data_IF_919001915304
#
_entry.id   IF_919001915304
#
_cell.length_a   1.000
_cell.length_b   1.000
_cell.length_c   1.000
_cell.angle_alpha   90.00
_cell.angle_beta   90.00
_cell.angle_gamma   90.00
#
_symmetry.space_group_name_H-M   'P 1'
#
loop_
_entity.id
_entity.type
_entity.pdbx_description
1 polymer ?
#
# COMPACT_ATOMS: atom_id res chain seq x y z
N UNK A 1 -45.64 -12.74 53.06
CA UNK A 1 -44.55 -13.09 52.64
C UNK A 1 -44.38 -13.76 51.75
N UNK A 2 -42.96 -12.73 50.91
CA UNK A 2 -42.48 -13.17 49.86
C UNK A 2 -41.09 -13.51 49.82
N UNK A 3 -40.97 -14.45 49.93
CA UNK A 3 -39.29 -15.22 50.03
C UNK A 3 -38.85 -14.78 48.66
N UNK A 4 -37.99 -14.05 48.29
CA UNK A 4 -36.80 -13.90 46.70
C UNK A 4 -35.51 -14.26 47.09
N UNK A 5 -35.51 -15.43 46.21
CA UNK A 5 -34.49 -16.22 46.43
C UNK A 5 -33.08 -15.32 45.85
N UNK A 6 -32.46 -15.46 46.37
CA UNK A 6 -30.69 -14.50 45.83
C UNK A 6 -29.66 -15.16 45.21
N UNK A 7 -29.92 -16.63 44.36
CA UNK A 7 -28.89 -17.37 44.06
C UNK A 7 -28.59 -17.63 42.64
N UNK A 8 -29.45 -16.69 41.43
CA UNK A 8 -30.05 -16.90 39.81
C UNK A 8 -28.60 -16.21 39.33
N UNK A 9 -28.24 -15.35 39.83
CA UNK A 9 -27.60 -14.18 38.87
C UNK A 9 -25.98 -14.38 38.98
N UNK A 10 -25.46 -15.02 39.59
CA UNK A 10 -24.23 -15.42 39.90
C UNK A 10 -23.46 -16.24 38.69
N UNK A 11 -23.89 -17.35 38.25
CA UNK A 11 -23.37 -18.52 37.56
C UNK A 11 -23.46 -18.45 36.18
N UNK A 12 -24.32 -17.71 35.73
CA UNK A 12 -24.32 -16.94 34.05
C UNK A 12 -22.87 -16.28 33.33
N UNK A 13 -22.15 -15.15 34.69
CA UNK A 13 -21.19 -13.94 34.11
C UNK A 13 -19.78 -14.89 34.73
N UNK A 14 -20.22 -15.94 35.15
CA UNK A 14 -18.41 -16.62 35.49
C UNK A 14 -18.31 -17.51 33.97
N UNK A 15 -19.09 -18.56 33.78
CA UNK A 15 -19.38 -18.83 32.30
C UNK A 15 -19.00 -18.07 31.39
N UNK A 16 -19.17 -16.82 31.08
CA UNK A 16 -18.93 -16.12 29.89
C UNK A 16 -17.44 -15.59 30.31
N UNK A 17 -17.37 -15.23 31.28
CA UNK A 17 -15.32 -14.72 32.14
C UNK A 17 -15.00 -16.09 31.53
N UNK A 18 -15.21 -17.16 31.80
CA UNK A 18 -13.95 -18.44 31.75
C UNK A 18 -13.90 -18.48 30.16
N UNK A 19 -15.26 -18.66 29.39
CA UNK A 19 -15.30 -18.67 28.23
C UNK A 19 -14.73 -17.66 27.28
N UNK A 20 -14.83 -16.57 27.49
CA UNK A 20 -13.51 -15.57 27.32
C UNK A 20 -12.38 -15.87 27.39
N UNK A 21 -11.92 -16.24 28.53
CA UNK A 21 -10.72 -15.90 29.09
C UNK A 21 -9.93 -17.27 28.04
N UNK A 22 -10.42 -18.69 27.61
CA UNK A 22 -10.34 -19.61 27.47
C UNK A 22 -10.08 -19.25 25.66
N UNK A 23 -10.77 -18.66 24.89
CA UNK A 23 -10.76 -18.41 23.84
C UNK A 23 -9.59 -17.60 23.63
N UNK A 24 -9.43 -16.18 24.87
CA UNK A 24 -8.37 -15.54 24.29
C UNK A 24 -6.83 -15.83 24.38
N UNK A 25 -6.89 -17.36 25.52
CA UNK A 25 -5.67 -18.29 25.37
C UNK A 25 -5.07 -19.31 24.81
N UNK A 26 -6.29 -19.77 23.78
CA UNK A 26 -6.60 -20.14 22.83
C UNK A 26 -6.02 -19.50 21.19
N UNK A 27 -6.56 -17.84 21.15
CA UNK A 27 -6.04 -17.73 19.88
C UNK A 27 -4.44 -17.32 19.83
N UNK A 28 -3.45 -17.50 20.19
CA UNK A 28 -2.34 -17.48 19.53
C UNK A 28 -2.13 -18.78 18.56
N UNK A 29 -2.63 -20.24 19.15
CA UNK A 29 -2.41 -21.46 18.67
C UNK A 29 -3.60 -21.12 17.11
N UNK A 30 -4.38 -20.64 17.15
CA UNK A 30 -5.52 -20.89 16.62
C UNK A 30 -4.87 -19.43 15.33
N UNK A 31 -4.03 -18.64 15.66
CA UNK A 31 -3.72 -17.55 14.63
C UNK A 31 -2.28 -18.36 13.81
N UNK A 32 -1.63 -19.22 14.77
CA UNK A 32 -0.85 -20.12 14.02
C UNK A 32 -1.05 -21.15 13.00
N UNK A 33 -2.42 -21.88 13.37
CA UNK A 33 -3.16 -22.96 12.83
C UNK A 33 -3.61 -22.24 11.10
N UNK A 34 -4.13 -21.38 11.40
CA UNK A 34 -4.45 -20.10 10.27
C UNK A 34 -3.26 -19.76 9.38
N UNK A 35 -1.93 -20.14 9.78
CA UNK A 35 -0.68 -19.35 9.15
C UNK A 35 -0.79 -17.86 9.24
N UNK A 36 -1.23 -17.52 10.32
CA UNK A 36 -1.05 -16.20 10.28
C UNK A 36 0.51 -15.79 10.96
N UNK A 37 1.32 -14.87 9.74
CA UNK A 37 2.47 -14.35 10.16
C UNK A 37 2.50 -13.69 11.01
N UNK A 38 3.36 -13.14 11.95
CA UNK A 38 3.09 -12.69 13.13
C UNK A 38 4.78 -11.66 12.64
N UNK A 39 4.84 -10.24 13.24
CA UNK A 39 5.32 -8.91 12.66
C UNK A 39 6.91 -9.61 13.35
N UNK A 40 7.30 -10.62 15.05
CA UNK A 40 8.09 -11.08 15.04
C UNK A 40 9.03 -11.83 14.21
N UNK A 41 7.90 -12.91 13.58
CA UNK A 41 8.40 -13.81 12.49
C UNK A 41 8.79 -13.28 11.52
N UNK A 42 7.98 -12.58 11.13
CA UNK A 42 8.44 -11.72 9.52
C UNK A 42 9.60 -11.05 9.45
N UNK A 43 10.23 -10.04 10.64
CA UNK A 43 11.18 -9.60 10.52
C UNK A 43 12.50 -10.39 10.89
N UNK A 44 12.07 -11.42 11.35
CA UNK A 44 13.53 -12.58 11.93
C UNK A 44 13.58 -13.23 10.79
N UNK A 45 12.75 -14.23 9.72
CA UNK A 45 12.71 -15.11 9.43
C UNK A 45 12.56 -14.56 7.45
N UNK A 46 11.73 -13.82 7.79
CA UNK A 46 11.90 -13.25 5.92
C UNK A 46 12.87 -11.73 5.74
N UNK A 47 12.62 -10.52 6.63
CA UNK A 47 13.40 -9.69 6.21
C UNK A 47 15.11 -9.61 6.95
N UNK A 48 14.87 -10.03 8.00
CA UNK A 48 16.34 -10.14 8.41
C UNK A 48 16.90 -10.90 7.58
N UNK A 49 16.19 -12.14 6.68
CA UNK A 49 17.16 -13.53 6.17
C UNK A 49 17.54 -13.04 4.31
N UNK A 50 16.57 -12.45 4.00
CA UNK A 50 16.46 -11.81 2.69
C UNK A 50 16.18 -10.48 1.91
N UNK A 51 16.29 -9.30 3.31
CA UNK A 51 16.47 -8.26 2.89
C UNK A 51 17.66 -7.53 3.77
N UNK A 52 19.26 -7.88 2.84
CA UNK A 52 20.75 -6.78 3.43
C UNK A 52 20.43 -5.34 3.65
N UNK A 53 20.52 -4.67 5.37
CA UNK A 53 20.03 -3.58 5.30
C UNK A 53 20.84 -2.36 4.40
N UNK A 54 21.74 -3.02 3.23
CA UNK A 54 22.64 -2.27 2.92
C UNK A 54 22.07 -1.55 1.59
N UNK A 55 20.49 -2.30 1.27
CA UNK A 55 19.97 -2.31 0.23
C UNK A 55 18.86 -1.28 0.87
N UNK A 56 18.27 -1.19 1.77
CA UNK A 56 17.22 -0.35 2.26
C UNK A 56 16.89 1.14 2.02
N UNK A 57 18.47 1.95 1.88
CA UNK A 57 18.46 3.69 1.06
C UNK A 57 17.55 3.40 -0.27
N UNK A 58 17.30 2.17 -1.00
CA UNK A 58 16.72 2.01 -2.51
C UNK A 58 14.96 2.35 -2.23
N UNK A 59 14.99 1.85 -1.18
CA UNK A 59 13.43 1.81 -1.01
C UNK A 59 13.10 3.16 -0.05
N UNK A 60 13.90 3.04 1.08
CA UNK A 60 13.28 4.48 1.88
C UNK A 60 13.17 5.64 1.26
N UNK A 61 14.03 6.02 -0.27
CA UNK A 61 13.79 6.93 -0.72
C UNK A 61 13.46 7.20 -2.10
N UNK A 62 12.21 7.75 -2.29
CA UNK A 62 11.21 7.48 -3.41
C UNK A 62 12.17 8.03 -4.70
N UNK A 63 12.79 8.92 -4.56
CA UNK A 63 13.54 9.36 -5.86
C UNK A 63 14.93 7.91 -6.41
N UNK A 64 15.01 7.55 -5.70
CA UNK A 64 16.13 6.39 -5.44
C UNK A 64 15.70 5.65 -6.37
N UNK A 65 14.18 4.89 -5.51
CA UNK A 65 13.32 3.88 -6.41
C UNK A 65 12.88 4.32 -7.67
N UNK A 66 12.53 5.70 -7.96
CA UNK A 66 11.82 5.90 -9.20
C UNK A 66 13.38 5.45 -10.58
N UNK A 67 14.35 6.31 -9.96
CA UNK A 67 15.16 6.20 -11.00
C UNK A 67 15.46 5.07 -11.38
N UNK A 68 16.20 4.26 -10.32
CA UNK A 68 16.16 2.55 -10.22
C UNK A 68 15.07 1.94 -11.42
N UNK A 69 13.91 2.25 -11.29
CA UNK A 69 13.25 1.59 -11.66
C UNK A 69 12.60 1.69 -13.04
N UNK A 70 13.22 3.52 -13.63
CA UNK A 70 13.22 4.10 -14.84
C UNK A 70 14.60 3.12 -15.46
N UNK A 71 15.84 3.15 -14.62
CA UNK A 71 17.13 1.93 -15.47
C UNK A 71 16.29 0.72 -15.38
N UNK A 72 15.59 0.46 -14.35
CA UNK A 72 15.60 -1.25 -14.95
C UNK A 72 13.94 -1.79 -15.88
N UNK A 73 13.66 -0.43 -16.38
CA UNK A 73 12.30 -0.98 -17.52
C UNK A 73 11.15 -0.87 -16.42
N UNK A 74 10.65 -0.10 -15.24
CA UNK A 74 9.63 -0.25 -14.73
C UNK A 74 8.42 0.76 -14.49
N UNK A 75 7.95 0.81 -15.04
CA UNK A 75 6.72 1.94 -15.36
C UNK A 75 6.58 2.49 -14.09
N UNK A 76 6.91 4.13 -13.78
CA UNK A 76 7.01 4.76 -12.79
C UNK A 76 5.98 6.16 -13.23
N UNK A 77 5.45 6.83 -12.58
CA UNK A 77 4.93 7.99 -13.00
C UNK A 77 5.69 9.00 -13.16
N UNK A 78 5.89 10.27 -14.59
CA UNK A 78 6.47 11.04 -14.75
C UNK A 78 7.20 11.48 -14.03
N UNK A 79 8.65 11.84 -13.90
CA UNK A 79 9.06 12.91 -13.26
C UNK A 79 9.28 14.10 -13.91
N UNK A 80 8.62 15.05 -13.31
CA UNK A 80 8.44 16.48 -13.73
C UNK A 80 10.23 16.93 -13.50
N UNK A 81 10.43 16.85 -12.09
CA UNK A 81 12.05 17.22 -11.46
C UNK A 81 12.04 17.55 -9.76
N UNK A 82 13.01 17.73 -9.74
CA UNK A 82 13.30 17.89 -7.94
C UNK A 82 13.94 19.15 -7.29
N UNK A 83 13.34 19.65 -6.58
CA UNK A 83 13.67 20.81 -6.04
C UNK A 83 14.10 20.18 -4.68
N UNK A 84 15.71 20.83 -4.64
CA UNK A 84 16.62 19.98 -3.68
C UNK A 84 17.25 21.79 -2.67
N UNK A 85 17.12 22.75 -3.35
CA UNK A 85 17.14 24.19 -2.24
C UNK A 85 16.22 25.13 -2.47
N UNK A 86 16.38 26.25 -1.71
CA UNK A 86 15.24 27.04 -1.79
C UNK A 86 15.27 28.21 -3.03
N UNK A 87 16.42 28.63 -3.80
CA UNK A 87 16.65 29.08 -4.54
C UNK A 87 15.60 28.38 -5.49
N UNK A 88 15.68 26.76 -5.96
CA UNK A 88 14.57 26.60 -6.82
C UNK A 88 13.38 26.75 -6.39
N UNK A 89 12.96 26.68 -4.79
CA UNK A 89 11.99 26.89 -4.50
C UNK A 89 11.36 28.31 -5.07
N UNK A 90 11.77 29.31 -5.43
CA UNK A 90 11.39 30.08 -6.13
C UNK A 90 11.33 30.35 -7.55
N UNK A 91 12.29 29.41 -7.99
CA UNK A 91 11.92 29.20 -9.46
C UNK A 91 10.74 28.15 -9.68
N UNK A 92 10.20 27.44 -8.57
CA UNK A 92 8.77 26.85 -8.81
C UNK A 92 7.51 27.01 -9.76
N UNK A 93 7.39 28.65 -9.98
CA UNK A 93 6.19 29.00 -10.60
C UNK A 93 6.55 29.05 -12.33
N UNK A 94 8.04 29.24 -12.44
CA UNK A 94 8.72 29.10 -14.02
C UNK A 94 8.23 27.26 -13.89
N UNK A 95 8.84 26.74 -13.58
CA UNK A 95 8.44 24.93 -13.45
C UNK A 95 7.17 24.35 -13.71
N UNK A 96 6.18 25.34 -13.14
CA UNK A 96 5.13 24.98 -13.19
C UNK A 96 3.93 25.40 -14.24
N UNK A 97 4.41 26.64 -14.96
CA UNK A 97 3.96 27.76 -15.65
C UNK A 97 3.09 27.28 -16.91
N UNK A 98 3.15 25.75 -17.39
CA UNK A 98 2.42 25.21 -18.40
C UNK A 98 2.20 23.89 -17.66
N UNK A 99 2.30 23.46 -17.04
CA UNK A 99 1.99 22.05 -16.21
C UNK A 99 0.85 22.15 -15.24
N UNK A 100 -0.57 21.80 -15.80
CA UNK A 100 -1.59 22.31 -14.74
C UNK A 100 -2.07 21.29 -13.72
N UNK A 101 -1.77 20.05 -13.69
CA UNK A 101 -2.23 18.96 -13.05
C UNK A 101 -0.81 18.38 -12.34
N UNK A 102 -0.40 18.32 -11.33
CA UNK A 102 0.91 17.68 -11.20
C UNK A 102 0.85 17.00 -9.65
N UNK A 103 1.70 15.82 -9.00
CA UNK A 103 1.90 15.77 -7.69
C UNK A 103 3.09 16.57 -6.48
N UNK A 104 3.64 17.32 -6.05
CA UNK A 104 4.89 17.28 -4.90
C UNK A 104 4.73 16.22 -3.41
N UNK A 105 5.90 16.04 -3.63
CA UNK A 105 5.94 15.09 -2.47
C UNK A 105 7.62 14.89 -2.06
N UNK A 106 7.63 14.42 -0.64
CA UNK A 106 8.90 14.26 -0.10
C UNK A 106 9.53 13.15 -0.61
N UNK A 107 10.61 13.07 -0.88
CA UNK A 107 11.62 11.81 -1.08
C UNK A 107 11.67 10.80 0.55
N UNK A 108 11.75 11.63 1.08
CA UNK A 108 11.67 9.90 2.00
C UNK A 108 10.65 10.53 3.24
N UNK A 109 9.60 10.81 2.81
CA UNK A 109 8.74 10.95 3.39
C UNK A 109 7.48 9.38 3.73
N UNK A 110 6.60 9.35 4.97
CA UNK A 110 5.95 8.24 4.71
C UNK A 110 4.83 8.41 5.35
N UNK A 111 3.73 7.66 5.15
CA UNK A 111 2.34 7.73 5.20
C UNK A 111 1.79 9.01 4.66
N UNK A 112 1.88 9.03 3.47
CA UNK A 112 1.22 9.58 2.54
C UNK A 112 1.55 11.48 3.31
N UNK A 113 2.18 11.61 4.36
CA UNK A 113 2.51 13.23 5.02
C UNK A 113 3.42 13.93 4.23
N UNK A 114 2.86 15.06 3.57
CA UNK A 114 3.71 15.48 3.15
C UNK A 114 3.21 15.45 1.36
N UNK A 115 2.52 15.16 1.18
CA UNK A 115 1.63 15.10 -0.38
C UNK A 115 0.88 15.96 -0.77
N UNK A 116 1.20 16.80 -2.30
CA UNK A 116 -0.08 17.50 -2.13
C UNK A 116 -0.39 16.95 -4.19
N UNK A 117 -1.83 16.91 -4.01
CA UNK A 117 -2.47 16.81 -4.86
C UNK A 117 -2.84 17.97 -6.15
N UNK A 118 -2.45 18.35 -7.09
CA UNK A 118 -3.00 19.19 -7.53
C UNK A 118 -3.57 18.71 -9.27
N UNK A 119 -4.91 18.82 -9.19
CA UNK A 119 -5.45 18.26 -10.22
C UNK A 119 -5.59 19.27 -11.76
N UNK A 120 -5.56 20.40 -11.18
CA UNK A 120 -6.03 21.76 -12.51
C UNK A 120 -5.75 23.09 -12.22
N UNK A 121 -5.34 23.67 -12.94
CA UNK A 121 -5.09 25.01 -12.84
C UNK A 121 -6.67 26.24 -13.54
N UNK A 122 -6.89 27.10 -11.90
CA UNK A 122 -7.69 28.19 -12.67
C UNK A 122 -6.84 29.30 -12.60
N UNK A 123 -6.49 30.20 -13.35
CA UNK A 123 -6.14 31.47 -13.75
C UNK A 123 -4.43 31.62 -12.61
N UNK A 124 -4.33 32.08 -12.13
CA UNK A 124 -3.21 31.99 -10.96
C UNK A 124 -3.22 31.39 -9.59
N UNK A 125 -4.48 30.93 -9.33
CA UNK A 125 -4.28 29.23 -8.65
C UNK A 125 -4.73 27.74 -8.90
N UNK A 126 -4.49 27.04 -8.19
CA UNK A 126 -4.37 25.61 -8.58
C UNK A 126 -5.50 25.01 -7.96
N UNK A 127 -6.38 23.66 -8.04
CA UNK A 127 -7.25 23.26 -7.52
C UNK A 127 -6.37 22.03 -7.12
N UNK A 128 -6.74 21.50 -5.79
CA UNK A 128 -6.29 20.16 -5.20
C UNK A 128 -7.64 19.34 -5.82
N UNK A 129 -7.37 17.69 -5.14
CA UNK A 129 -8.54 16.72 -5.47
C UNK A 129 -9.73 16.98 -5.13
N UNK A 130 -9.84 17.34 -3.90
CA UNK A 130 -10.92 17.76 -2.73
C UNK A 130 -11.71 19.38 -3.33
N UNK A 131 -11.08 19.77 -4.84
CA UNK A 131 -11.42 21.27 -4.89
C UNK A 131 -11.02 22.44 -3.85
N UNK A 132 -10.63 21.90 -3.13
CA UNK A 132 -9.57 23.33 -2.48
C UNK A 132 -8.67 24.25 -3.64
N UNK A 133 -8.89 25.35 -3.70
CA UNK A 133 -7.91 26.34 -4.10
C UNK A 133 -5.92 26.36 -3.61
N UNK A 134 -4.81 26.06 -4.16
CA UNK A 134 -3.80 26.27 -3.79
C UNK A 134 -3.12 27.46 -4.44
N UNK A 135 -2.50 28.50 -3.75
CA UNK A 135 -1.48 29.39 -4.45
C UNK A 135 -0.57 29.27 -4.66
N UNK A 136 0.43 29.94 -5.69
CA UNK A 136 2.17 29.49 -5.99
C UNK A 136 2.45 29.75 -4.34
N UNK A 137 2.50 30.74 -3.50
CA UNK A 137 3.13 30.63 -2.42
C UNK A 137 3.20 29.90 -1.41
N UNK A 138 1.97 29.17 -1.35
CA UNK A 138 1.19 28.26 -0.61
C UNK A 138 2.13 26.85 -0.98
N UNK A 139 2.62 26.57 -2.25
CA UNK A 139 3.01 25.51 -2.82
C UNK A 139 4.74 25.54 -2.59
N UNK A 140 5.32 26.89 -2.61
CA UNK A 140 6.62 27.49 -2.14
C UNK A 140 7.02 26.77 -0.96
N UNK A 141 5.99 27.66 0.09
CA UNK A 141 6.07 27.33 1.63
C UNK A 141 5.93 25.95 1.56
N UNK A 142 4.84 25.37 1.31
CA UNK A 142 4.94 23.69 1.42
C UNK A 142 6.09 23.05 0.78
N UNK A 143 6.77 23.28 -0.32
CA UNK A 143 7.99 23.02 -0.88
C UNK A 143 9.19 23.38 0.02
N UNK A 144 9.61 24.19 0.70
CA UNK A 144 10.45 24.29 1.82
C UNK A 144 10.11 23.56 3.16
N UNK A 145 9.11 23.32 3.49
CA UNK A 145 9.28 22.20 4.74
C UNK A 145 9.20 21.11 4.39
N UNK A 146 9.15 20.61 2.99
CA UNK A 146 9.42 19.24 2.54
C UNK A 146 11.17 19.52 2.82
N UNK A 147 11.80 20.75 2.16
CA UNK A 147 13.38 21.04 2.15
C UNK A 147 13.50 20.63 3.99
N UNK A 148 13.05 21.31 4.70
CA UNK A 148 13.59 21.57 6.19
C UNK A 148 13.74 20.35 6.42
N UNK A 149 12.77 18.92 6.18
CA UNK A 149 12.62 17.67 6.85
C UNK A 149 11.22 17.58 7.40
N UNK A 150 10.26 18.87 7.43
CA UNK A 150 9.08 18.32 8.24
C UNK A 150 7.97 17.04 8.07
N UNK A 151 8.21 16.39 6.57
CA UNK A 151 7.79 15.55 6.29
C UNK A 151 8.30 14.64 6.61
N UNK A 152 9.74 14.45 6.84
CA UNK A 152 11.02 13.43 6.86
C UNK A 152 11.00 12.27 8.12
N UNK A 153 11.27 11.27 7.94
CA UNK A 153 11.33 10.09 8.70
C UNK A 153 12.73 10.72 10.20
N UNK A 154 12.38 11.54 10.95
CA UNK A 154 13.51 11.97 12.05
C UNK A 154 14.34 13.09 11.87
N UNK A 155 13.35 13.99 10.78
CA UNK A 155 13.31 15.58 10.79
C UNK A 155 14.67 15.78 9.71
N UNK A 156 15.31 15.23 8.94
CA UNK A 156 16.19 15.42 8.56
C UNK A 156 15.77 16.01 6.84
N UNK A 157 16.73 16.65 6.88
CA UNK A 157 16.50 17.41 5.02
C UNK A 157 15.93 16.67 4.57
N UNK A 158 15.35 17.23 3.17
CA UNK A 158 15.04 16.39 2.24
C UNK A 158 14.72 17.03 0.96
N UNK A 159 14.48 16.06 -0.23
CA UNK A 159 14.25 16.55 -1.48
C UNK A 159 12.89 16.79 -1.86
N UNK A 160 12.22 18.09 -2.11
CA UNK A 160 10.94 17.69 -3.08
C UNK A 160 10.76 16.95 -4.06
N UNK A 161 10.11 15.93 -4.79
CA UNK A 161 9.46 15.52 -5.91
C UNK A 161 8.28 15.92 -6.62
N UNK A 162 8.39 16.39 -7.93
CA UNK A 162 7.50 16.90 -8.49
C UNK A 162 7.15 15.39 -10.04
N UNK A 163 6.20 15.78 -9.54
CA UNK A 163 5.47 13.96 -10.82
C UNK A 163 4.13 14.50 -11.62
N UNK A 164 4.19 13.94 -12.63
CA UNK A 164 2.45 14.13 -13.16
C UNK A 164 1.67 13.40 -12.58
N UNK A 165 0.37 14.20 -12.42
CA UNK A 165 -0.59 13.17 -11.62
C UNK A 165 -0.63 12.13 -12.33
N UNK A 166 -1.44 10.90 -11.92
CA UNK A 166 -1.82 9.88 -12.42
C UNK A 166 -3.07 9.79 -12.56
N UNK A 167 -3.70 9.74 -14.06
CA UNK A 167 -5.07 9.41 -14.26
C UNK A 167 -5.48 8.42 -14.76
N UNK A 168 -6.11 7.78 -12.92
CA UNK A 168 -6.33 6.46 -12.54
C UNK A 168 -7.41 5.71 -13.33
N UNK A 169 -7.75 4.62 -13.88
CA UNK A 169 -8.82 3.69 -14.43
C UNK A 169 -9.80 4.02 -14.06
N UNK A 170 -11.07 4.67 -14.86
CA UNK A 170 -12.47 5.07 -14.81
C UNK A 170 -12.89 3.86 -13.65
N UNK A 171 -13.00 2.82 -14.12
CA UNK A 171 -13.05 0.94 -13.86
C UNK A 171 -13.06 0.92 -12.34
N UNK A 172 -12.12 1.79 -11.61
CA UNK A 172 -11.82 1.98 -10.59
C UNK A 172 -12.44 2.73 -9.63
N UNK A 173 -12.92 4.17 -10.05
CA UNK A 173 -13.17 4.99 -9.35
C UNK A 173 -14.39 5.39 -8.37
N UNK A 174 -15.24 4.81 -8.71
CA UNK A 174 -16.56 4.38 -8.06
C UNK A 174 -16.47 3.28 -7.11
N UNK A 175 -15.12 2.99 -6.51
CA UNK A 175 -14.71 1.61 -5.44
C UNK A 175 -13.65 2.60 -4.63
N UNK A 176 -13.76 3.95 -4.36
CA UNK A 176 -12.86 4.95 -3.57
C UNK A 176 -13.79 6.02 -3.51
N UNK A 177 -13.46 6.77 -2.48
CA UNK A 177 -13.55 8.23 -2.16
C UNK A 177 -12.43 9.00 -2.32
N UNK A 178 -12.64 9.76 -2.96
CA UNK A 178 -11.58 10.74 -3.71
C UNK A 178 -10.21 10.49 -3.41
N UNK A 179 -10.27 9.51 -3.67
CA UNK A 179 -8.36 8.79 -3.34
C UNK A 179 -7.83 7.84 -4.69
N UNK A 180 -7.07 7.13 -4.85
CA UNK A 180 -6.78 6.52 -6.02
C UNK A 180 -6.41 5.48 -6.17
N UNK A 181 -7.11 4.21 -5.87
CA UNK A 181 -6.67 3.07 -5.12
C UNK A 181 -5.35 2.55 -5.92
N UNK A 182 -4.97 1.55 -4.42
CA UNK A 182 -3.73 1.21 -4.85
C UNK A 182 -3.99 -0.09 -4.73
N UNK A 183 -2.53 -0.70 -5.62
CA UNK A 183 -2.24 -1.91 -5.14
C UNK A 183 -1.58 -2.48 -4.33
N UNK A 184 -0.90 -3.02 -3.16
CA UNK A 184 -0.31 -3.68 -2.58
C UNK A 184 0.05 -5.03 -2.98
N UNK A 185 1.15 -5.67 -3.30
CA UNK A 185 1.46 -6.91 -3.55
C UNK A 185 3.09 -7.05 -2.53
N UNK A 186 2.71 -8.45 -2.06
CA UNK A 186 3.44 -8.66 -1.25
C UNK A 186 4.73 -9.71 -1.95
N UNK A 187 5.94 -9.46 -2.15
CA UNK A 187 6.52 -10.47 -2.97
C UNK A 187 8.16 -10.78 -2.31
N UNK A 188 8.31 -12.72 -2.80
CA UNK A 188 8.97 -13.07 -1.51
C UNK A 188 10.07 -14.08 -2.98
N UNK A 189 10.86 -13.48 -2.90
CA UNK A 189 11.90 -13.75 -3.75
C UNK A 189 11.80 -13.76 -5.55
N UNK A 190 11.07 -12.41 -5.61
CA UNK A 190 10.18 -12.54 -6.98
C UNK A 190 9.13 -13.13 -7.30
N UNK A 191 9.02 -13.64 -6.02
CA UNK A 191 6.93 -14.59 -6.35
C UNK A 191 6.13 -13.28 -5.77
N UNK A 192 5.27 -12.87 -6.11
CA UNK A 192 3.72 -12.53 -5.98
C UNK A 192 3.52 -13.43 -4.67
N UNK A 193 2.99 -13.06 -3.34
CA UNK A 193 2.68 -14.30 -2.25
C UNK A 193 1.22 -13.96 -1.93
N UNK A 194 0.89 -12.69 -1.87
CA UNK A 194 -0.74 -12.07 -1.71
C UNK A 194 -0.58 -10.54 -2.13
N UNK A 195 -2.19 -10.45 -2.39
CA UNK A 195 -2.25 -9.08 -2.86
C UNK A 195 -3.43 -8.63 -1.93
N UNK A 196 -3.98 -6.87 -2.08
CA UNK A 196 -4.46 -5.96 -1.62
C UNK A 196 -4.72 -5.12 -2.37
N UNK A 197 -5.86 -4.43 -2.48
CA UNK A 197 -6.01 -2.99 -2.84
C UNK A 197 -6.40 -2.24 -1.87
N UNK A 198 -6.24 -0.97 -1.85
CA UNK A 198 -6.61 -0.01 -0.51
C UNK A 198 -7.39 1.12 -1.54
N UNK A 199 -7.99 1.19 -0.15
CA UNK A 199 -9.73 1.97 -1.26
C UNK A 199 -9.74 3.11 -0.19
N UNK A 200 -9.61 4.32 -0.53
CA UNK A 200 -9.55 5.47 0.00
C UNK A 200 -11.21 5.61 0.83
N UNK A 201 -11.42 6.33 1.89
CA UNK A 201 -12.70 6.78 2.34
C UNK A 201 -12.48 8.15 2.87
N UNK A 202 -13.87 8.44 3.16
CA UNK A 202 -14.11 10.32 3.89
C UNK A 202 -13.32 9.99 5.33
N UNK A 203 -13.33 8.99 5.83
CA UNK A 203 -12.46 8.64 7.58
C UNK A 203 -10.52 8.98 6.77
N UNK A 204 -10.40 8.47 5.65
CA UNK A 204 -9.39 8.42 5.96
C UNK A 204 -8.71 9.49 5.24
N UNK A 205 -9.38 10.64 5.04
CA UNK A 205 -9.08 12.20 4.31
C UNK A 205 -8.59 11.69 2.74
N UNK A 206 -9.56 10.69 1.83
CA UNK A 206 -8.84 10.25 -0.02
C UNK A 206 -7.91 9.68 -0.19
N UNK A 207 -6.72 9.28 1.67
CA UNK A 207 -6.08 8.44 1.42
C UNK A 207 -5.90 7.20 1.32
N UNK A 208 -5.36 6.67 0.31
CA UNK A 208 -5.38 4.90 0.16
C UNK A 208 -4.31 3.89 1.55
N UNK A 209 -4.78 4.07 3.05
CA UNK A 209 -4.21 4.27 4.05
C UNK A 209 -5.12 3.42 5.34
N UNK A 210 -4.65 2.18 5.67
CA UNK A 210 -5.41 1.49 6.32
C UNK A 210 -5.43 1.87 7.96
N UNK A 211 -4.18 2.74 8.44
CA UNK A 211 -4.20 2.76 9.91
C UNK A 211 -4.79 4.22 9.86
N UNK A 212 -5.67 5.02 8.65
CA UNK A 212 -6.03 6.10 8.86
C UNK A 212 -7.60 5.86 8.03
N UNK A 213 -8.20 5.10 8.62
CA UNK A 213 -9.22 4.61 8.01
C UNK A 213 -9.79 3.72 6.80
N UNK A 214 -8.76 3.74 5.71
CA UNK A 214 -9.12 3.27 4.39
C UNK A 214 -9.38 1.95 4.36
N UNK A 215 -10.21 1.09 3.30
CA UNK A 215 -10.44 0.05 3.13
C UNK A 215 -9.79 -1.02 2.88
N UNK A 216 -9.55 -1.90 3.58
CA UNK A 216 -8.39 -2.78 2.49
C UNK A 216 -9.21 -3.88 1.84
N UNK A 217 -9.18 -4.54 0.61
CA UNK A 217 -9.25 -5.10 0.31
C UNK A 217 -8.80 -6.33 -0.16
N UNK A 218 -8.77 -7.58 0.26
CA UNK A 218 -7.98 -8.59 -0.64
C UNK A 218 -8.15 -9.62 -1.44
N UNK A 219 -7.30 -9.32 -2.26
CA UNK A 219 -7.39 -9.58 -4.26
C UNK A 219 -7.02 -10.77 -4.19
N UNK A 220 -7.57 -12.03 -5.08
CA UNK A 220 -7.28 -13.35 -5.66
C UNK A 220 -6.26 -13.33 -6.46
N UNK A 221 -4.81 -13.57 -6.16
CA UNK A 221 -3.68 -13.43 -7.33
C UNK A 221 -4.20 -14.48 -8.28
N UNK A 222 -5.08 -15.36 -8.70
CA UNK A 222 -4.74 -16.00 -9.93
C UNK A 222 -5.90 -14.81 -11.05
N UNK A 223 -6.89 -13.57 -10.67
CA UNK A 223 -7.61 -13.10 -11.61
C UNK A 223 -7.37 -11.60 -10.90
N UNK A 224 -7.06 -11.15 -9.85
CA UNK A 224 -7.26 -9.58 -9.69
C UNK A 224 -8.66 -9.47 -8.32
N UNK A 225 -9.66 -10.53 -8.77
CA UNK A 225 -10.59 -10.11 -8.24
C UNK A 225 -11.31 -10.34 -6.63
N UNK A 226 -11.91 -9.05 -5.96
CA UNK A 226 -11.74 -9.12 -4.91
C UNK A 226 -12.47 -10.36 -3.96
N UNK A 227 -12.11 -10.27 -2.94
CA UNK A 227 -12.37 -11.13 -2.25
C UNK A 227 -13.51 -10.78 -0.52
N UNK A 228 -12.67 -9.94 -0.26
CA UNK A 228 -13.57 -9.51 0.77
C UNK A 228 -12.93 -7.61 1.41
N UNK A 229 -13.67 -6.74 2.18
CA UNK A 229 -13.12 -6.00 2.46
C UNK A 229 -12.88 -5.90 4.16
N UNK A 230 -12.08 -5.13 4.75
CA UNK A 230 -12.23 -5.01 6.10
C UNK A 230 -11.57 -3.47 6.37
N UNK A 231 -12.05 -2.85 6.96
CA UNK A 231 -11.82 -1.49 7.76
C UNK A 231 -11.50 -1.88 9.85
N UNK A 232 -11.04 -1.58 10.24
CA UNK A 232 -10.44 -1.10 11.42
C UNK A 232 -11.19 -3.10 11.92
N UNK A 233 -10.29 -3.47 11.29
CA UNK A 233 -10.38 -5.11 11.98
C UNK A 233 -12.29 -5.65 11.79
N UNK A 234 -13.19 -4.93 11.22
CA UNK A 234 -14.33 -5.24 10.82
C UNK A 234 -14.24 -5.29 9.61
N UNK A 235 -14.97 -7.09 9.20
CA UNK A 235 -15.37 -7.05 7.89
C UNK A 235 -16.42 -6.47 7.24
N UNK A 236 -16.01 -6.17 5.60
CA UNK A 236 -17.22 -5.46 4.94
C UNK A 236 -17.12 -5.60 3.58
N UNK A 237 -18.62 -6.10 3.43
CA UNK A 237 -19.05 -6.52 1.80
C UNK A 237 -19.49 -5.07 1.08
N UNK A 238 -19.24 -4.03 1.57
CA UNK A 238 -19.44 -2.47 0.56
C UNK A 238 -18.74 -1.65 1.11
N UNK A 239 -18.61 -1.05 0.51
CA UNK A 239 -17.39 0.81 0.64
C UNK A 239 -18.11 1.44 1.49
N UNK A 240 -17.88 1.69 2.39
CA UNK A 240 -19.03 2.65 3.47
C UNK A 240 -19.70 4.07 3.11
N UNK A 241 -18.30 4.33 2.41
CA UNK A 241 -18.47 6.26 1.59
C UNK A 241 -19.45 6.16 0.15
N UNK A 242 -18.77 5.07 -0.31
CA UNK A 242 -19.50 4.90 -2.29
C UNK A 242 -21.05 3.55 -2.30
N UNK A 243 -21.04 3.13 -1.34
CA UNK A 243 -21.95 1.98 -1.13
C UNK A 243 -21.63 0.98 -1.98
N UNK A 244 -20.76 0.76 -2.70
CA UNK A 244 -20.48 -0.51 -3.90
C UNK A 244 -20.08 -1.33 -3.01
N UNK A 245 -20.69 -2.25 -4.21
CA UNK A 245 -20.35 -4.24 -3.40
C UNK A 245 -18.71 -4.67 -3.52
N UNK A 246 -18.14 -4.89 -2.78
CA UNK A 246 -16.83 -4.75 -3.07
C UNK A 246 -16.34 -6.16 -3.73
N UNK A 247 -17.02 -7.46 -3.53
CA UNK A 247 -16.79 -8.52 -4.42
C UNK A 247 -17.14 -8.18 -6.12
N UNK A 248 -17.81 -6.94 -6.76
CA UNK A 248 -17.55 -6.86 -7.81
C UNK A 248 -16.68 -6.11 -8.52
N UNK A 249 -15.54 -5.57 -7.84
CA UNK A 249 -14.22 -5.18 -7.83
C UNK A 249 -13.40 -6.02 -8.53
N UNK A 250 -12.43 -5.81 -9.86
CA UNK A 250 -11.92 -6.88 -10.07
C UNK A 250 -10.59 -5.75 -10.60
N UNK A 251 -9.72 -6.33 -10.49
CA UNK A 251 -8.45 -5.19 -10.95
C UNK A 251 -7.86 -5.45 -12.41
N UNK A 252 -7.97 -4.23 -13.40
CA UNK A 252 -7.37 -4.16 -14.46
C UNK A 252 -6.19 -4.34 -14.72
N UNK A 253 -5.69 -4.95 -16.46
CA UNK A 253 -4.55 -5.54 -16.28
C UNK A 253 -3.25 -5.76 -15.06
N UNK A 254 -4.47 -7.20 -14.49
CA UNK A 254 -3.42 -7.53 -13.36
C UNK A 254 -2.51 -8.34 -13.51
N UNK A 255 -2.08 -9.22 -14.49
CA UNK A 255 -0.97 -9.78 -15.48
C UNK A 255 -0.15 -8.93 -15.19
N UNK A 256 0.25 -7.71 -15.81
CA UNK A 256 1.26 -7.20 -16.18
C UNK A 256 1.67 -6.33 -14.72
N UNK A 257 0.73 -5.87 -14.31
CA UNK A 257 0.72 -5.67 -12.53
C UNK A 257 1.48 -6.90 -11.65
N UNK A 258 0.81 -7.90 -11.86
CA UNK A 258 2.05 -8.78 -10.94
C UNK A 258 3.20 -8.77 -11.45
N UNK A 259 3.68 -9.14 -12.90
CA UNK A 259 4.85 -9.05 -13.16
C UNK A 259 5.76 -7.51 -12.71
N UNK A 260 4.93 -6.48 -12.92
CA UNK A 260 5.88 -5.51 -12.54
C UNK A 260 6.70 -5.70 -10.81
N UNK A 261 5.41 -6.00 -10.03
CA UNK A 261 5.83 -6.27 -8.92
C UNK A 261 7.07 -7.41 -8.95
N UNK A 262 6.89 -8.43 -9.14
CA UNK A 262 7.89 -9.38 -9.28
C UNK A 262 9.49 -9.22 -9.73
N UNK A 263 9.20 -8.03 -10.75
CA UNK A 263 10.59 -7.69 -11.39
C UNK A 263 11.41 -6.27 -10.43
N UNK A 264 10.64 -6.06 -9.53
CA UNK A 264 10.88 -5.22 -8.27
C UNK A 264 12.23 -6.16 -7.53
N UNK A 265 11.92 -7.26 -7.52
CA UNK A 265 12.96 -8.02 -6.88
C UNK A 265 14.73 -8.11 -7.15
N UNK A 266 14.48 -7.90 -9.03
CA UNK A 266 15.70 -7.84 -9.11
C UNK A 266 16.53 -6.47 -9.33
N UNK A 267 15.21 -5.41 -9.32
CA UNK A 267 15.74 -4.16 -9.27
C UNK A 267 16.49 -3.96 -7.85
N UNK A 268 15.57 -4.48 -7.35
CA UNK A 268 16.37 -3.87 -5.75
C UNK A 268 17.34 -4.83 -5.06
N UNK A 269 17.42 -6.29 -5.08
CA UNK A 269 17.64 -7.15 -4.46
C UNK A 269 17.23 -7.79 -3.37
N UNK A 270 15.77 -6.99 -2.80
CA UNK A 270 15.37 -7.48 -1.89
C UNK A 270 14.52 -9.11 -1.66
N UNK A 271 14.73 -9.54 -1.16
CA UNK A 271 14.19 -11.33 -1.04
C UNK A 271 12.90 -11.34 -0.48
N UNK A 272 12.33 -9.55 0.61
CA UNK A 272 11.19 -9.99 0.68
C UNK A 272 10.72 -8.32 0.84
N UNK A 273 9.71 -8.27 0.34
CA UNK A 273 9.49 -6.95 -0.31
C UNK A 273 7.78 -6.32 -0.14
N UNK A 274 7.20 -5.32 -0.39
CA UNK A 274 5.80 -4.84 -0.95
C UNK A 274 5.88 -3.90 -1.86
N UNK A 275 5.31 -4.02 -3.09
CA UNK A 275 5.55 -3.10 -4.52
C UNK A 275 3.87 -2.28 -3.87
N UNK A 276 3.67 -1.34 -4.00
CA UNK A 276 2.39 -0.61 -4.36
C UNK A 276 2.14 0.45 -5.53
N UNK A 277 1.44 -0.43 -6.30
CA UNK A 277 1.12 0.24 -7.59
C UNK A 277 -0.22 0.68 -7.67
N UNK A 278 -0.46 1.23 -9.05
CA UNK A 278 -1.93 1.96 -9.45
C UNK A 278 -1.46 1.73 -11.14
N UNK A 279 -3.23 1.85 -11.80
CA UNK A 279 -3.32 1.87 -12.48
C UNK A 279 -3.88 3.18 -13.15
N UNK A 280 -2.69 3.92 -14.16
CA UNK A 280 -2.72 4.77 -15.15
C UNK A 280 -3.69 4.04 -15.94
N UNK A 281 -4.88 5.34 -16.65
CA UNK A 281 -5.54 4.98 -17.77
C UNK A 281 -4.84 4.42 -19.22
N UNK A 282 -3.40 5.55 -19.45
CA UNK A 282 -3.04 5.80 -20.36
C UNK A 282 -1.73 4.61 -20.33
N UNK A 283 -0.98 4.36 -19.20
CA UNK A 283 0.32 3.72 -18.92
C UNK A 283 0.27 2.57 -18.20
N UNK A 284 -0.80 2.18 -17.64
CA UNK A 284 -1.03 0.69 -17.08
C UNK A 284 -0.62 0.42 -15.82
N UNK A 285 0.16 -0.30 -15.14
CA UNK A 285 0.30 -0.46 -13.88
C UNK A 285 1.80 0.42 -14.15
N UNK A 286 1.53 1.28 -12.72
CA UNK A 286 2.41 2.43 -12.70
C UNK A 286 3.77 1.81 -10.98
N UNK A 287 4.79 1.87 -10.97
CA UNK A 287 5.05 1.51 -9.53
C UNK A 287 5.22 3.06 -8.57
N UNK A 288 4.80 3.16 -7.23
CA UNK A 288 4.28 4.59 -6.76
C UNK A 288 5.52 3.97 -5.41
N UNK A 289 5.49 3.30 -5.21
CA UNK A 289 6.69 2.90 -3.95
C UNK A 289 7.02 1.41 -3.68
N UNK A 290 8.15 1.04 -3.12
CA UNK A 290 7.97 -0.03 -2.40
C UNK A 290 8.18 0.10 -0.58
N UNK A 291 8.34 -1.05 -0.24
CA UNK A 291 8.23 -1.43 1.42
C UNK A 291 9.70 -2.21 1.69
N UNK A 292 10.49 -2.35 2.32
CA UNK A 292 10.87 -3.49 2.44
C UNK A 292 10.77 -3.87 4.08
N UNK A 293 9.86 -3.51 4.61
CA UNK A 293 8.97 -3.99 5.33
C UNK A 293 7.44 -3.39 5.97
N UNK A 294 6.71 -4.17 4.69
CA UNK A 294 5.07 -4.30 4.38
C UNK A 294 4.55 -4.79 5.60
N UNK A 295 3.67 -4.03 5.85
CA UNK A 295 2.70 -4.18 6.89
C UNK A 295 2.03 -5.58 6.83
N UNK A 296 1.07 -6.08 7.30
CA UNK A 296 0.44 -7.13 8.05
C UNK A 296 -0.98 -7.19 7.85
N UNK A 297 -1.39 -6.28 7.69
CA UNK A 297 -2.89 -6.12 8.03
C UNK A 297 -3.33 -6.71 6.39
N UNK A 298 -2.59 -7.16 5.69
CA UNK A 298 -2.92 -7.46 4.01
C UNK A 298 -3.40 -8.95 4.18
N UNK A 299 -3.45 -9.55 5.16
CA UNK A 299 -3.64 -11.24 5.94
C UNK A 299 -5.01 -11.19 6.06
N UNK A 300 -5.34 -9.88 7.33
CA UNK A 300 -7.12 -9.47 7.28
C UNK A 300 -7.79 -9.49 6.23
N UNK A 301 -7.50 -8.64 5.27
CA UNK A 301 -8.19 -8.31 3.99
C UNK A 301 -8.17 -9.49 3.00
N UNK A 302 -7.05 -10.63 2.97
CA UNK A 302 -7.31 -11.69 2.42
C UNK A 302 -7.64 -13.01 3.25
N UNK A 303 -7.91 -12.39 4.67
CA UNK A 303 -8.66 -13.55 5.68
C UNK A 303 -7.93 -15.12 5.69
N UNK A 304 -6.68 -14.99 5.15
CA UNK A 304 -5.69 -15.96 5.58
C UNK A 304 -4.19 -15.38 5.92
N UNK A 305 -4.10 -16.33 6.32
CA UNK A 305 -2.22 -15.96 6.66
C UNK A 305 -1.13 -16.46 5.38
N UNK A 306 -0.16 -15.74 5.51
CA UNK A 306 0.51 -15.41 4.40
C UNK A 306 1.87 -16.41 4.57
N UNK A 307 1.95 -16.92 6.20
CA UNK A 307 3.18 -18.02 6.06
C UNK A 307 3.49 -19.28 5.36
N UNK A 308 1.80 -19.65 5.09
CA UNK A 308 1.96 -21.13 3.85
C UNK A 308 2.50 -20.66 2.84
N UNK A 309 1.94 -19.60 2.23
CA UNK A 309 2.20 -19.01 0.79
C UNK A 309 4.11 -19.10 0.82
N UNK A 310 4.24 -18.29 1.89
CA UNK A 310 6.30 -18.12 2.42
C UNK A 310 6.57 -19.47 2.28
N UNK A 311 6.33 -20.40 2.83
CA UNK A 311 6.73 -22.07 3.10
C UNK A 311 6.52 -22.10 1.98
N UNK A 312 5.61 -21.95 0.93
CA UNK A 312 6.16 -23.08 -0.79
C UNK A 312 7.37 -22.36 -1.11
N UNK A 313 7.72 -21.01 -1.03
CA UNK A 313 9.04 -20.22 -1.71
C UNK A 313 9.96 -20.42 -1.37
N UNK A 314 10.31 -20.75 -0.12
CA UNK A 314 11.66 -21.30 1.12
C UNK A 314 11.93 -22.43 0.63
N UNK A 315 10.94 -23.64 -0.27
CA UNK A 315 11.05 -25.06 -0.54
C UNK A 315 11.57 -24.54 -2.23
N UNK A 316 11.79 -23.83 -2.53
CA UNK A 316 12.04 -23.53 -4.05
C UNK A 316 13.58 -23.82 -4.10
N UNK A 317 14.05 -24.44 -5.35
CA UNK A 317 14.98 -25.36 -6.00
C UNK A 317 15.85 -23.78 -6.74
N UNK A 318 17.45 -23.22 -6.39
CA UNK A 318 18.26 -22.37 -6.71
C UNK A 318 17.39 -21.64 -8.40
N UNK A 319 17.15 -23.06 -9.39
CA UNK A 319 16.38 -23.22 -10.44
C UNK A 319 15.14 -22.46 -10.68
N UNK A 320 14.38 -22.70 -9.70
CA UNK A 320 13.60 -21.73 -9.77
C UNK A 320 13.38 -20.44 -9.26
N UNK A 321 13.97 -20.32 -8.47
CA UNK A 321 14.78 -18.82 -8.49
C UNK A 321 15.44 -17.93 -9.54
N UNK A 322 15.63 -18.59 -10.30
CA UNK A 322 16.36 -17.89 -11.85
C UNK A 322 15.55 -17.52 -12.80
N UNK A 323 14.06 -18.11 -12.55
CA UNK A 323 13.05 -18.05 -13.78
C UNK A 323 12.48 -16.54 -14.47
N UNK A 324 11.62 -16.23 -15.03
CA UNK A 324 11.43 -14.84 -15.21
C UNK A 324 10.24 -14.69 -14.56
N UNK A 325 10.41 -13.52 -14.50
CA UNK A 325 9.06 -12.88 -13.70
C UNK A 325 8.12 -13.55 -13.89
N UNK A 326 7.74 -13.23 -15.37
CA UNK A 326 6.42 -13.77 -16.02
C UNK A 326 5.66 -15.34 -15.44
N UNK A 327 6.94 -16.18 -15.86
CA UNK A 327 6.74 -17.86 -14.87
C UNK A 327 6.38 -17.72 -13.43
N UNK A 328 7.36 -16.92 -12.43
CA UNK A 328 7.05 -16.41 -10.96
C UNK A 328 5.67 -16.51 -10.74
N UNK A 329 5.54 -15.16 -11.74
CA UNK A 329 3.87 -14.83 -11.63
C UNK A 329 3.54 -15.99 -11.71
N UNK A 330 3.24 -16.61 -12.99
CA UNK A 330 2.27 -18.21 -13.67
C UNK A 330 1.99 -18.70 -12.43
N UNK A 331 3.02 -19.34 -12.21
CA UNK A 331 3.35 -20.51 -11.08
C UNK A 331 2.24 -19.41 -9.43
N UNK A 332 3.06 -18.56 -9.33
CA UNK A 332 2.33 -17.63 -7.65
C UNK A 332 0.52 -17.85 -7.96
N UNK A 333 -0.02 -17.87 -9.35
CA UNK A 333 -1.12 -17.77 -9.14
C UNK A 333 -1.61 -19.02 -9.48
N UNK A 334 -0.92 -20.17 -10.02
CA UNK A 334 -1.34 -21.53 -9.82
C UNK A 334 -1.75 -22.19 -8.48
N UNK A 335 -0.12 -21.66 -7.86
CA UNK A 335 0.03 -22.35 -6.21
C UNK A 335 -1.45 -21.53 -5.32
N UNK A 336 -1.41 -20.34 -5.54
CA UNK A 336 -1.89 -19.48 -4.72
C UNK A 336 -3.44 -19.00 -5.11
N UNK A 337 -4.00 -20.00 -5.88
CA UNK A 337 -5.63 -19.83 -6.60
C UNK A 337 -6.95 -19.67 -5.89
N UNK A 338 -6.69 -20.50 -4.99
CA UNK A 338 -7.77 -20.60 -3.36
C UNK A 338 -7.10 -19.90 -2.59
N UNK A 339 -7.81 -18.85 -1.99
CA UNK A 339 -7.03 -18.12 -1.11
C UNK A 339 -7.49 -18.01 0.30
#
# INVERSE_FOLDING_TARGET
>A
MNSRDPGAHGLAGVGHFWQSLSQQLLLPLRLQQAGVLGMNARNRLYIGRYNPRKLYPLVDNKLKTKLLAEQAGIAVPELIGTIQSQHEVEALGQQLSDIPAFVIKPAKGSGGKGIVVVQSREGDYWLRANGSPVTLDELKRHTSNILAGLYSLGGTPDIAILERCIEFDESLAHFSYEGVPDVRVIVCRGYPVMAMTRLATRASDGKANLHQGAVGVGLSLSNGQALHGVQDGIRLTRHPDTEVTLSELVIPQWQPLLVLAARCYEMTGLGYLGADIVIDRQHGPLLLELNARPGLAIQLANGAGLLPRLRVIDRLSPADLRRSAEVRVMLSQQWFAGG
#
